data_IF_323755250914
#
_entry.id   IF_323755250914
#
_cell.length_a   1.000
_cell.length_b   1.000
_cell.length_c   1.000
_cell.angle_alpha   90.00
_cell.angle_beta   90.00
_cell.angle_gamma   90.00
#
_symmetry.space_group_name_H-M   'P 1'
#
loop_
_entity.id
_entity.type
_entity.pdbx_description
1 polymer ?
#
# COMPACT_ATOMS: atom_id res chain seq x y z
N UNK A 1 -8.43 4.11 -4.84
CA UNK A 1 -6.90 4.73 -5.80
C UNK A 1 -6.05 4.12 -4.20
N UNK A 2 -5.31 3.50 -4.83
CA UNK A 2 -4.01 3.43 -4.32
C UNK A 2 -3.07 3.92 -5.08
N UNK A 3 -2.11 5.05 -3.68
CA UNK A 3 -1.08 5.63 -3.93
C UNK A 3 0.17 5.36 -3.51
N UNK A 4 1.22 5.32 -3.75
CA UNK A 4 2.53 4.57 -3.42
C UNK A 4 3.33 5.20 -4.10
N UNK A 5 5.12 5.20 -3.18
CA UNK A 5 6.14 5.51 -3.64
C UNK A 5 7.45 4.46 -3.52
N UNK A 6 8.16 3.89 -4.59
CA UNK A 6 8.50 2.71 -4.07
C UNK A 6 10.36 3.03 -4.19
N UNK A 7 10.31 4.38 -3.92
CA UNK A 7 11.78 5.10 -3.73
C UNK A 7 12.34 5.28 -4.70
N UNK A 8 11.62 5.53 -6.00
CA UNK A 8 12.19 6.30 -7.08
C UNK A 8 11.79 7.40 -7.39
N UNK A 9 11.29 8.54 -6.32
CA UNK A 9 11.30 9.90 -5.82
C UNK A 9 9.39 9.78 -6.93
N UNK A 10 8.51 9.08 -7.59
CA UNK A 10 7.61 8.77 -8.37
C UNK A 10 6.61 8.24 -7.43
N UNK A 11 5.26 9.05 -7.42
CA UNK A 11 3.96 8.99 -6.74
C UNK A 11 2.98 8.23 -7.87
N UNK A 12 3.12 6.52 -7.76
CA UNK A 12 2.32 6.14 -8.39
C UNK A 12 0.59 5.64 -8.03
N UNK A 13 -0.13 5.55 -9.04
CA UNK A 13 -1.55 5.78 -8.50
C UNK A 13 -2.54 4.76 -9.46
N UNK A 14 -3.33 3.78 -8.68
CA UNK A 14 -4.01 2.92 -9.54
C UNK A 14 -5.56 2.92 -8.62
N UNK A 15 -6.57 2.47 -9.54
CA UNK A 15 -7.70 2.71 -9.07
C UNK A 15 -7.90 0.98 -8.84
N UNK A 16 -7.92 0.98 -7.41
CA UNK A 16 -8.34 -0.36 -6.59
C UNK A 16 -10.13 -0.85 -6.90
N UNK A 17 -10.23 -2.27 -7.45
CA UNK A 17 -11.38 -2.73 -7.62
C UNK A 17 -11.54 -3.82 -7.01
N UNK A 18 -12.44 -4.40 -6.75
CA UNK A 18 -12.83 -5.79 -6.08
C UNK A 18 -12.26 -6.61 -6.72
N UNK A 19 -12.08 -7.59 -5.99
CA UNK A 19 -11.05 -8.51 -6.43
C UNK A 19 -9.26 -8.54 -7.23
N UNK A 20 -9.16 -7.13 -7.00
CA UNK A 20 -7.51 -6.80 -7.32
C UNK A 20 -6.90 -7.21 -6.21
N UNK A 21 -5.86 -8.11 -6.88
CA UNK A 21 -4.63 -8.68 -6.31
C UNK A 21 -3.39 -7.37 -6.43
N UNK A 22 -2.56 -6.93 -5.51
CA UNK A 22 -1.86 -6.84 -5.79
C UNK A 22 -0.21 -6.45 -4.55
N UNK A 23 0.76 -6.03 -5.47
CA UNK A 23 2.01 -6.36 -4.24
C UNK A 23 2.66 -5.35 -3.44
N UNK A 24 2.65 -4.26 -2.55
CA UNK A 24 3.36 -3.19 -2.24
C UNK A 24 5.12 -4.18 -1.93
N UNK A 25 5.85 -3.45 -1.99
CA UNK A 25 7.27 -3.79 -1.56
C UNK A 25 7.80 -3.72 -0.07
N UNK A 26 8.59 -3.69 0.35
CA UNK A 26 9.22 -3.99 1.77
C UNK A 26 9.53 -2.12 1.17
N UNK A 27 9.54 -1.48 2.86
CA UNK A 27 9.83 0.03 2.56
C UNK A 27 8.73 1.15 1.62
N UNK A 28 7.65 0.60 1.23
CA UNK A 28 7.01 1.50 -0.07
C UNK A 28 6.01 2.09 0.91
N UNK A 29 5.83 3.07 0.93
CA UNK A 29 5.17 4.07 1.52
C UNK A 29 3.72 4.64 0.88
N UNK A 30 2.77 4.48 1.08
CA UNK A 30 1.50 4.52 0.24
C UNK A 30 0.39 5.07 1.44
N UNK A 31 -0.60 5.58 0.23
CA UNK A 31 -2.02 6.13 1.31
C UNK A 31 -3.26 5.97 0.16
N UNK A 32 -4.05 5.09 0.79
CA UNK A 32 -5.88 5.24 0.24
C UNK A 32 -6.71 5.56 0.53
N UNK A 33 -7.34 6.03 -0.76
CA UNK A 33 -8.54 6.90 -1.05
C UNK A 33 -9.52 6.56 -1.34
N UNK A 34 -10.52 6.15 -0.74
CA UNK A 34 -12.14 5.78 -1.03
C UNK A 34 -12.46 7.11 -1.66
N UNK A 35 -13.09 6.83 -2.69
CA UNK A 35 -14.26 7.97 -3.66
C UNK A 35 -14.98 8.23 -2.81
N UNK A 36 -15.41 9.37 -2.76
CA UNK A 36 -16.59 10.26 -1.76
C UNK A 36 -18.04 10.38 -2.74
N UNK A 37 -18.22 9.63 -3.92
CA UNK A 37 -19.10 9.43 -4.38
C UNK A 37 -20.36 8.54 -3.46
N UNK A 38 -21.24 8.79 -3.22
CA UNK A 38 -22.39 8.18 -2.22
C UNK A 38 -22.97 6.72 -2.15
N UNK A 39 -22.68 6.20 -3.60
CA UNK A 39 -23.13 4.81 -3.56
C UNK A 39 -22.46 3.49 -3.88
N UNK A 40 -20.93 4.07 -3.41
CA UNK A 40 -20.02 3.09 -3.49
C UNK A 40 -20.00 1.61 -2.33
N UNK A 41 -20.14 0.95 -2.09
CA UNK A 41 -20.01 -0.47 -1.13
C UNK A 41 -18.34 0.17 -0.01
N UNK A 42 -18.54 -0.29 0.84
CA UNK A 42 -17.28 -0.24 2.03
C UNK A 42 -16.28 -0.42 1.44
N UNK A 43 -14.77 0.43 1.21
CA UNK A 43 -13.61 -0.58 0.67
C UNK A 43 -13.16 -1.22 2.17
N UNK A 44 -13.01 -2.79 1.59
CA UNK A 44 -12.41 -3.81 2.01
C UNK A 44 -11.12 -4.35 1.47
N UNK A 45 -9.67 -4.66 2.58
CA UNK A 45 -8.59 -5.24 1.92
C UNK A 45 -8.29 -6.09 2.85
N UNK A 46 -8.15 -7.03 2.31
CA UNK A 46 -7.12 -8.39 3.31
C UNK A 46 -5.67 -8.36 2.93
N UNK A 47 -5.01 -8.18 3.64
CA UNK A 47 -3.55 -7.92 3.59
C UNK A 47 -2.49 -9.16 3.80
N UNK A 48 -1.83 -9.84 3.48
CA UNK A 48 -1.43 -11.21 4.10
C UNK A 48 0.88 -10.02 3.82
N UNK A 49 1.32 -10.43 5.55
CA UNK A 49 2.77 -9.83 5.43
C UNK A 49 3.59 -11.03 5.37
N UNK A 50 4.40 -11.68 4.37
CA UNK A 50 5.38 -12.53 4.31
C UNK A 50 6.34 -11.98 5.59
N UNK A 51 6.85 -12.77 6.05
CA UNK A 51 7.56 -12.87 7.35
C UNK A 51 9.33 -13.48 6.56
N UNK A 52 10.07 -13.01 5.33
CA UNK A 52 11.10 -14.01 5.22
C UNK A 52 12.35 -13.71 5.75
N UNK A 53 13.13 -14.80 6.22
CA UNK A 53 14.28 -14.57 6.70
C UNK A 53 15.32 -13.59 6.07
N UNK A 54 14.85 -13.11 5.20
CA UNK A 54 15.93 -12.57 4.03
C UNK A 54 15.35 -11.08 4.00
N UNK A 55 14.65 -10.66 5.29
CA UNK A 55 13.93 -9.21 5.53
C UNK A 55 15.16 -8.71 5.85
N UNK A 56 15.91 -7.83 5.85
CA UNK A 56 16.89 -6.88 6.15
C UNK A 56 16.48 -5.56 7.02
N UNK A 57 14.92 -5.50 6.97
CA UNK A 57 14.35 -4.66 7.69
C UNK A 57 14.35 -5.00 9.43
N UNK A 58 15.28 -4.86 10.32
CA UNK A 58 14.96 -5.06 11.23
C UNK A 58 14.07 -4.26 11.97
N UNK A 59 12.31 -4.72 12.69
CA UNK A 59 11.65 -4.37 13.31
C UNK A 59 11.47 -3.57 14.11
N UNK A 60 12.75 -3.53 14.88
CA UNK A 60 13.20 -2.77 16.03
C UNK A 60 12.75 -1.35 15.78
N UNK A 61 12.51 -0.87 15.17
CA UNK A 61 11.42 0.23 14.38
C UNK A 61 10.11 -0.35 14.28
N UNK A 62 8.69 -0.57 14.99
CA UNK A 62 7.83 -0.68 14.84
C UNK A 62 7.11 -0.42 13.93
N UNK A 63 6.40 -0.85 12.89
CA UNK A 63 5.29 -0.44 11.30
C UNK A 63 4.61 1.27 11.73
N UNK A 64 5.62 2.15 11.52
CA UNK A 64 4.82 3.73 11.64
C UNK A 64 3.11 3.31 10.94
N UNK A 65 2.25 3.92 11.87
CA UNK A 65 0.87 3.81 10.99
C UNK A 65 0.52 5.03 10.42
N UNK A 66 1.78 6.47 10.74
CA UNK A 66 1.87 7.50 10.19
C UNK A 66 2.95 8.09 9.83
N UNK A 67 3.51 8.67 8.66
CA UNK A 67 4.59 9.84 7.96
C UNK A 67 5.47 10.49 9.58
N UNK A 68 4.17 11.11 10.19
CA UNK A 68 4.60 12.06 11.11
C UNK A 68 5.17 11.26 12.32
N UNK A 69 5.42 9.53 12.42
CA UNK A 69 5.63 9.11 13.75
C UNK A 69 7.18 9.15 13.20
N UNK A 70 7.13 8.56 11.50
CA UNK A 70 8.39 8.45 11.35
C UNK A 70 9.46 10.18 11.75
N UNK A 71 9.04 11.11 10.96
CA UNK A 71 9.06 12.14 10.82
C UNK A 71 9.51 12.88 12.26
N UNK A 72 8.75 12.89 13.48
CA UNK A 72 9.07 13.45 14.36
C UNK A 72 9.60 11.96 15.68
N UNK A 73 10.47 11.37 15.16
CA UNK A 73 11.46 10.69 15.53
C UNK A 73 13.07 10.90 15.69
N UNK A 74 12.76 11.86 14.59
CA UNK A 74 14.31 13.00 15.04
C UNK A 74 14.46 13.96 15.88
N UNK A 75 15.61 14.48 16.34
CA UNK A 75 15.68 15.83 17.18
C UNK A 75 15.19 17.15 16.38
N UNK A 76 14.52 17.60 17.28
CA UNK A 76 13.52 19.10 16.82
C UNK A 76 14.65 19.96 16.42
N UNK A 77 15.74 20.03 16.38
CA UNK A 77 17.13 21.10 15.68
C UNK A 77 17.41 20.36 14.69
N UNK A 78 17.30 18.76 13.99
CA UNK A 78 17.56 18.00 13.20
C UNK A 78 16.90 18.33 12.03
N UNK A 79 15.22 18.30 12.55
CA UNK A 79 14.27 18.67 11.58
C UNK A 79 14.19 20.29 11.71
N UNK A 80 14.87 21.16 12.34
CA UNK A 80 14.38 22.55 11.92
C UNK A 80 15.96 22.81 10.92
N UNK A 81 16.85 22.21 11.28
CA UNK A 81 17.78 22.59 9.93
C UNK A 81 17.35 21.76 8.86
N UNK A 82 16.65 20.70 8.57
CA UNK A 82 16.47 19.75 7.39
C UNK A 82 15.40 20.70 6.83
N UNK A 83 14.39 20.77 7.43
CA UNK A 83 13.61 21.82 6.81
C UNK A 83 13.69 23.39 6.73
N UNK A 84 14.38 23.84 7.04
CA UNK A 84 15.05 25.31 7.45
C UNK A 84 13.35 26.28 8.04
N UNK A 85 13.17 26.06 8.91
CA UNK A 85 11.87 26.82 9.27
C UNK A 85 12.05 26.79 10.81
N UNK A 86 11.60 27.71 11.24
CA UNK A 86 11.85 28.03 12.95
C UNK A 86 11.43 26.91 13.59
N UNK A 87 12.05 26.86 14.85
CA UNK A 87 11.78 25.94 16.05
C UNK A 87 10.70 24.99 16.44
N UNK A 88 10.16 26.97 17.12
CA UNK A 88 8.48 27.29 17.35
C UNK A 88 7.44 26.27 16.31
N UNK A 89 7.72 26.33 15.06
CA UNK A 89 6.74 25.65 13.89
C UNK A 89 6.94 24.41 14.11
N UNK A 90 8.42 23.57 14.41
CA UNK A 90 8.08 22.50 14.60
C UNK A 90 7.76 21.81 15.23
N UNK A 91 7.83 22.62 16.50
CA UNK A 91 6.97 22.23 17.88
C UNK A 91 5.67 22.43 17.90
N UNK A 92 4.99 22.80 17.28
CA UNK A 92 3.69 23.29 17.08
C UNK A 92 3.09 22.11 16.51
N UNK A 93 3.92 21.56 15.51
CA UNK A 93 3.41 20.25 14.64
C UNK A 93 4.04 18.89 15.42
N UNK A 94 4.68 19.05 15.86
CA UNK A 94 4.99 17.83 16.92
C UNK A 94 3.90 17.54 18.11
N UNK A 95 3.72 19.06 18.93
CA UNK A 95 2.41 18.86 19.81
C UNK A 95 0.94 18.89 19.14
N UNK A 96 1.24 19.18 17.77
CA UNK A 96 -0.51 18.78 17.18
C UNK A 96 -0.84 17.74 17.51
N UNK A 97 -2.06 17.49 17.90
CA UNK A 97 -3.17 15.88 17.98
C UNK A 97 -2.69 15.64 16.74
N UNK A 98 -2.07 14.25 16.96
CA UNK A 98 -2.45 13.36 15.83
C UNK A 98 -3.91 12.71 15.47
N UNK A 99 -4.35 12.81 13.97
CA UNK A 99 -5.46 12.66 13.28
C UNK A 99 -5.30 11.09 13.79
N UNK A 100 -6.70 10.84 13.43
CA UNK A 100 -6.79 9.03 13.14
C UNK A 100 -6.29 8.53 12.23
N UNK A 101 -5.58 7.17 12.14
CA UNK A 101 -5.05 6.85 10.62
C UNK A 101 -5.74 6.83 9.32
N UNK A 102 -7.38 6.68 10.00
CA UNK A 102 -8.36 7.19 9.00
C UNK A 102 -9.45 7.88 9.07
N UNK A 103 -9.15 9.09 8.08
CA UNK A 103 -9.77 10.33 7.98
C UNK A 103 -11.07 10.51 7.14
N UNK A 104 -11.99 10.79 7.30
CA UNK A 104 -13.18 11.27 6.71
C UNK A 104 -12.70 12.52 5.62
N UNK A 105 -12.23 12.17 4.38
CA UNK A 105 -12.39 12.99 3.58
C UNK A 105 -13.34 14.22 2.96
N UNK A 106 -12.93 15.81 4.00
CA UNK A 106 -13.82 16.92 3.54
C UNK A 106 -13.59 17.27 1.86
N UNK A 107 -14.86 17.47 1.17
CA UNK A 107 -14.17 17.97 -0.34
C UNK A 107 -13.75 18.94 -0.37
N UNK A 108 -13.62 20.20 0.11
CA UNK A 108 -12.83 21.35 0.15
C UNK A 108 -11.54 21.05 0.37
N UNK A 109 -11.39 20.39 1.31
CA UNK A 109 -9.73 20.56 1.98
C UNK A 109 -8.78 19.29 1.01
N UNK A 110 -9.66 18.28 0.66
CA UNK A 110 -9.11 16.64 -0.41
C UNK A 110 -8.07 17.64 -1.16
N UNK A 111 -8.17 17.96 -2.14
CA UNK A 111 -6.91 18.72 -3.04
C UNK A 111 -5.79 18.97 -2.38
N UNK A 112 -6.22 20.07 -1.56
CA UNK A 112 -4.23 20.75 -0.70
C UNK A 112 -4.11 19.68 0.33
N UNK A 113 -4.83 18.89 0.96
CA UNK A 113 -4.24 17.73 1.50
C UNK A 113 -3.46 16.42 1.10
N UNK A 114 -4.12 16.07 0.02
CA UNK A 114 -3.67 14.95 -0.67
C UNK A 114 -2.59 15.55 -1.47
N UNK A 115 -2.40 17.11 -2.16
CA UNK A 115 -1.44 17.27 -3.25
C UNK A 115 -0.19 17.60 -1.90
N UNK A 116 -0.44 18.19 -0.42
CA UNK A 116 0.40 18.37 0.16
C UNK A 116 1.44 17.23 1.35
N UNK A 117 0.21 16.09 1.13
CA UNK A 117 0.65 14.59 1.46
C UNK A 117 1.89 14.30 0.22
N UNK A 118 1.71 14.45 -1.12
CA UNK A 118 2.50 13.95 -2.20
C UNK A 118 3.21 15.01 -2.04
N UNK A 119 3.57 16.02 -1.59
CA UNK A 119 4.75 17.10 -1.70
C UNK A 119 5.53 16.85 -0.67
N UNK A 120 5.21 16.76 0.44
CA UNK A 120 5.83 16.24 1.54
C UNK A 120 6.64 14.44 1.62
N UNK A 121 5.65 13.88 0.93
CA UNK A 121 6.39 12.73 0.49
C UNK A 121 7.61 12.43 -0.52
N UNK A 122 7.33 13.66 -1.43
CA UNK A 122 8.33 13.97 -2.98
C UNK A 122 9.47 14.52 -2.09
N UNK A 123 9.64 15.22 -0.93
CA UNK A 123 10.28 16.39 0.18
C UNK A 123 11.47 15.42 0.53
N UNK A 124 10.60 14.01 1.31
CA UNK A 124 10.88 13.27 2.17
C UNK A 124 12.06 12.46 1.10
N UNK A 125 11.55 11.91 0.21
CA UNK A 125 12.11 10.91 -0.21
C UNK A 125 13.65 11.14 -1.53
N UNK A 126 13.37 12.90 -1.49
CA UNK A 126 14.79 13.72 -1.84
C UNK A 126 15.91 13.37 -3.22
N UNK A 127 15.52 14.36 -4.12
CA UNK A 127 15.78 13.82 -5.31
C UNK A 127 17.48 13.69 -5.67
N UNK A 128 17.97 13.07 -5.05
CA UNK A 128 19.36 11.59 -5.21
C UNK A 128 19.94 11.72 -4.06
N UNK A 129 20.15 10.93 -4.25
CA UNK A 129 21.39 9.68 -3.52
C UNK A 129 21.49 8.13 -3.36
N UNK A 130 22.34 7.40 -4.03
CA UNK A 130 22.21 6.17 -4.34
C UNK A 130 22.46 5.76 -3.25
N UNK A 131 21.38 4.80 -2.76
CA UNK A 131 21.39 3.81 -1.51
C UNK A 131 20.23 3.00 -1.16
N UNK A 132 19.11 2.78 -2.77
CA UNK A 132 18.16 1.88 -2.09
C UNK A 132 18.10 0.70 -3.26
N UNK A 133 19.24 -0.22 -3.32
CA UNK A 133 18.87 -1.36 -4.51
C UNK A 133 17.71 -1.34 -5.37
N UNK A 134 18.07 -0.92 -6.37
CA UNK A 134 16.94 -0.51 -7.57
C UNK A 134 16.50 -1.71 -7.83
N UNK A 135 15.32 -2.02 -7.57
CA UNK A 135 14.85 -3.34 -8.51
C UNK A 135 14.53 -3.19 -9.66
N UNK A 136 15.78 -3.52 -10.57
CA UNK A 136 15.85 -2.61 -12.00
C UNK A 136 14.74 -4.18 -12.69
N UNK A 137 13.88 -3.46 -12.95
CA UNK A 137 12.71 -3.87 -13.72
C UNK A 137 11.74 -3.00 -14.13
N UNK A 138 11.87 -2.06 -15.24
CA UNK A 138 10.94 -1.01 -15.82
C UNK A 138 9.81 -1.91 -16.19
N UNK A 139 8.72 -2.90 -15.80
CA UNK A 139 7.33 -2.94 -16.10
C UNK A 139 6.18 -2.57 -14.94
N UNK A 140 5.45 -1.51 -14.84
CA UNK A 140 4.73 -1.78 -13.89
C UNK A 140 3.58 -2.32 -13.93
N UNK A 141 3.73 -3.31 -12.24
CA UNK A 141 3.39 -4.54 -12.26
C UNK A 141 1.40 -3.94 -12.40
N UNK A 142 0.63 -4.03 -12.99
CA UNK A 142 -0.55 -4.37 -13.37
C UNK A 142 -1.26 -4.72 -11.92
N UNK A 143 -2.70 -4.30 -11.23
CA UNK A 143 -3.07 -5.47 -10.23
C UNK A 143 -3.52 -6.81 -11.24
N UNK A 144 -3.53 -7.43 -10.38
CA UNK A 144 -4.67 -9.27 -11.03
C UNK A 144 -5.38 -9.34 -10.54
N UNK A 145 -6.66 -8.87 -11.52
CA UNK A 145 -7.53 -9.00 -10.96
C UNK A 145 -8.33 -10.64 -10.99
N UNK A 146 -8.78 -11.22 -9.33
CA UNK A 146 -8.86 -12.43 -9.71
C UNK A 146 -10.64 -12.83 -10.25
N UNK A 147 -11.32 -11.95 -9.97
CA UNK A 147 -12.32 -12.14 -10.46
C UNK A 147 -12.91 -11.97 -11.89
N UNK A 148 -12.25 -10.96 -12.56
CA UNK A 148 -12.39 -10.83 -14.20
C UNK A 148 -11.34 -12.24 -14.71
N UNK A 149 -10.59 -13.03 -14.01
CA UNK A 149 -9.82 -14.31 -14.44
C UNK A 149 -9.84 -15.82 -14.65
N UNK A 150 -9.67 -16.09 -16.05
CA UNK A 150 -9.89 -17.40 -16.28
C UNK A 150 -10.09 -18.51 -15.02
N UNK A 151 -10.99 -19.01 -14.19
CA UNK A 151 -11.21 -20.24 -13.57
C UNK A 151 -10.09 -21.47 -13.91
N UNK A 152 -9.68 -21.97 -12.77
CA UNK A 152 -8.82 -23.44 -13.20
C UNK A 152 -10.16 -24.73 -13.26
N UNK A 153 -10.95 -24.34 -12.64
CA UNK A 153 -12.00 -25.20 -12.62
C UNK A 153 -13.14 -24.57 -12.35
N UNK A 154 -14.28 -25.02 -13.34
CA UNK A 154 -15.48 -24.17 -13.06
C UNK A 154 -17.16 -25.19 -13.42
N UNK A 155 -17.71 -25.67 -12.51
CA UNK A 155 -18.82 -26.64 -12.59
C UNK A 155 -20.12 -25.55 -12.58
N UNK A 156 -21.42 -26.82 -12.33
CA UNK A 156 -22.69 -26.22 -12.15
C UNK A 156 -22.92 -25.52 -10.48
N UNK A 157 -21.83 -26.35 -10.29
CA UNK A 157 -21.44 -25.38 -8.55
C UNK A 157 -21.05 -24.53 -8.03
N UNK A 158 -20.23 -24.06 -9.16
CA UNK A 158 -19.25 -22.99 -8.88
C UNK A 158 -18.08 -23.35 -9.47
N UNK A 159 -17.03 -22.44 -9.23
CA UNK A 159 -15.72 -22.21 -9.45
C UNK A 159 -14.49 -22.03 -8.39
N UNK A 160 -13.71 -22.29 -9.07
CA UNK A 160 -11.94 -21.89 -8.24
C UNK A 160 -10.81 -21.51 -8.61
N UNK A 161 -9.78 -20.73 -8.87
CA UNK A 161 -9.04 -20.31 -8.95
C UNK A 161 -7.59 -20.21 -7.84
N UNK A 162 -6.30 -20.30 -8.83
CA UNK A 162 -5.29 -20.43 -7.89
C UNK A 162 -4.57 -19.38 -8.73
N UNK A 163 -4.10 -17.81 -8.06
CA UNK A 163 -2.87 -17.16 -8.07
C UNK A 163 -1.85 -17.75 -7.55
N UNK A 164 -0.69 -18.46 -8.47
CA UNK A 164 0.73 -18.63 -8.22
C UNK A 164 1.90 -17.91 -8.59
N UNK A 165 2.77 -18.30 -9.09
CA UNK A 165 4.06 -17.72 -9.31
C UNK A 165 3.77 -17.45 -10.86
N UNK A 166 3.43 -18.16 -11.46
CA UNK A 166 3.04 -18.27 -12.78
C UNK A 166 1.83 -17.34 -13.66
N UNK A 167 1.01 -16.95 -13.05
CA UNK A 167 0.06 -15.90 -13.86
C UNK A 167 0.71 -14.28 -14.16
N UNK A 168 1.44 -14.14 -12.70
CA UNK A 168 1.39 -13.13 -12.01
C UNK A 168 2.12 -12.09 -11.82
N UNK A 169 3.44 -12.91 -12.12
CA UNK A 169 4.84 -11.90 -11.43
C UNK A 169 4.58 -11.15 -10.27
N UNK A 170 3.31 -10.81 -9.85
CA UNK A 170 3.37 -10.36 -8.22
C UNK A 170 3.47 -10.99 -7.23
N UNK A 171 3.42 -12.23 -7.21
CA UNK A 171 3.49 -13.45 -6.15
C UNK A 171 5.34 -13.91 -6.39
N UNK A 172 5.33 -13.51 -7.34
CA UNK A 172 7.17 -14.46 -7.88
C UNK A 172 7.83 -14.16 -6.20
N UNK A 173 8.97 -14.50 -5.78
CA UNK A 173 9.67 -14.86 -4.70
C UNK A 173 9.29 -14.16 -3.10
N UNK A 174 7.56 -14.05 -3.38
CA UNK A 174 6.65 -14.49 -1.73
C UNK A 174 6.64 -15.44 -1.27
N UNK A 175 6.87 -16.69 -1.59
CA UNK A 175 6.15 -17.92 -1.37
C UNK A 175 4.76 -18.23 -1.24
N UNK A 176 4.15 -17.31 -1.70
CA UNK A 176 2.65 -16.83 -0.92
C UNK A 176 1.58 -17.47 -2.56
N UNK A 177 0.57 -18.25 -2.19
CA UNK A 177 -0.25 -18.38 -3.36
C UNK A 177 -1.67 -18.11 -2.60
N UNK A 178 -2.93 -17.00 -3.83
CA UNK A 178 -3.75 -17.03 -3.33
C UNK A 178 -4.81 -17.96 -4.32
N UNK A 179 -5.36 -19.06 -3.11
CA UNK A 179 -6.82 -19.73 -3.99
C UNK A 179 -7.98 -19.09 -3.44
N UNK A 180 -8.63 -18.70 -4.50
CA UNK A 180 -10.22 -18.37 -4.06
C UNK A 180 -11.17 -19.25 -4.71
N UNK A 181 -12.01 -19.25 -4.57
CA UNK A 181 -13.56 -19.97 -4.44
C UNK A 181 -14.74 -19.75 -4.21
N UNK A 182 -15.74 -19.78 -5.54
CA UNK A 182 -16.91 -19.34 -5.23
C UNK A 182 -17.93 -20.64 -5.16
N UNK A 183 -18.56 -20.86 -4.66
CA UNK A 183 -19.45 -21.70 -4.73
C UNK A 183 -21.25 -21.04 -4.57
N UNK A 184 -22.25 -21.91 -4.98
CA UNK A 184 -23.73 -21.78 -5.52
C UNK A 184 -24.11 -22.27 -3.65
N UNK A 185 -24.94 -21.93 -3.27
CA UNK A 185 -25.83 -22.30 -1.88
C UNK A 185 -26.07 -23.60 -1.37
N UNK A 186 -25.08 -24.20 -2.43
CA UNK A 186 -25.72 -26.22 -2.13
C UNK A 186 -24.16 -26.69 -2.55
N UNK A 187 -23.19 -26.23 -3.26
CA UNK A 187 -21.97 -26.75 -3.27
C UNK A 187 -20.75 -26.76 -1.99
N UNK A 188 -20.47 -28.22 -2.36
CA UNK A 188 -19.14 -28.15 -1.56
C UNK A 188 -17.74 -28.33 -2.40
N UNK A 189 -16.28 -28.12 -1.51
CA UNK A 189 -15.42 -27.86 -2.17
C UNK A 189 -15.03 -29.67 -1.42
N UNK A 190 -14.27 -30.39 -2.71
CA UNK A 190 -13.58 -31.49 -1.57
C UNK A 190 -12.17 -31.55 -2.35
N UNK A 191 -11.10 -31.56 -1.30
CA UNK A 191 -9.85 -31.70 -1.45
C UNK A 191 -9.58 -32.95 -1.20
N UNK A 192 -8.44 -33.70 -1.98
CA UNK A 192 -8.21 -35.06 -2.02
C UNK A 192 -7.19 -34.48 -1.32
N UNK A 193 -6.73 -35.08 0.24
CA UNK A 193 -5.53 -35.05 0.70
C UNK A 193 -4.56 -36.53 0.68
#
# INVERSE_FOLDING_TARGET
>A
MLSWSDGDNEIRNMDIRKGDIYRLHPGSVFYIQRSLEPERERLRIYSIFSNTDQDIYDPSVGAYSSINDLLFGFDPKVLQAAFKVPEDVIMEMMQATKPPAIVHAVSEKKKNLCHWQARLLKAFLGSNRDSFETFNGKKKLKPYNILEAKPDFENCNGWSLTVDKHPSRLLKDTNIGVFMVNLTNVGFLSFPF
#
